data_IF_123435710887
#
_entry.id   IF_123435710887
#
_cell.length_a   1.000
_cell.length_b   1.000
_cell.length_c   1.000
_cell.angle_alpha   90.00
_cell.angle_beta   90.00
_cell.angle_gamma   90.00
#
_symmetry.space_group_name_H-M   'P 1'
#
loop_
_entity.id
_entity.type
_entity.pdbx_description
1 polymer ?
#
# COMPACT_ATOMS: atom_id res chain seq x y z
N UNK A 1 -30.61 6.40 -2.18
CA UNK A 1 -29.18 6.01 -1.82
C UNK A 1 -28.27 6.78 -2.56
N UNK A 2 -26.81 7.22 -1.48
CA UNK A 2 -25.85 7.79 -2.65
C UNK A 2 -24.99 6.71 -3.16
N UNK A 3 -25.02 7.09 -4.52
CA UNK A 3 -24.58 6.81 -5.26
C UNK A 3 -22.92 7.40 -5.54
N UNK A 4 -22.16 8.21 -4.84
CA UNK A 4 -20.95 8.44 -4.57
C UNK A 4 -20.26 7.67 -3.95
N UNK A 5 -19.17 8.02 -4.32
CA UNK A 5 -17.79 7.17 -3.82
C UNK A 5 -17.66 8.18 -2.53
N UNK A 6 -16.61 7.52 -1.35
CA UNK A 6 -16.32 8.21 -0.35
C UNK A 6 -15.24 9.73 -0.76
N UNK A 7 -15.69 10.52 0.32
CA UNK A 7 -14.79 11.62 -0.39
C UNK A 7 -12.79 11.12 -0.40
N UNK A 8 -12.47 11.62 -1.40
CA UNK A 8 -10.59 11.23 -1.87
C UNK A 8 -10.90 10.15 -2.85
N UNK A 9 -12.05 9.45 -3.05
CA UNK A 9 -11.71 7.91 -3.48
C UNK A 9 -12.49 8.34 -4.90
N UNK A 10 -12.23 7.43 -6.16
CA UNK A 10 -12.67 7.41 -7.51
C UNK A 10 -12.78 6.36 -8.06
N UNK A 11 -13.27 6.14 -9.05
CA UNK A 11 -13.55 4.34 -10.03
C UNK A 11 -12.45 4.83 -10.83
N UNK A 12 -11.54 3.87 -10.74
CA UNK A 12 -11.01 4.26 -12.98
C UNK A 12 -11.57 3.49 -13.61
N UNK A 13 -12.35 4.35 -14.56
CA UNK A 13 -13.02 3.71 -15.75
C UNK A 13 -12.21 2.60 -16.66
N UNK A 14 -12.88 2.27 -18.20
CA UNK A 14 -12.00 1.35 -18.94
C UNK A 14 -10.33 2.44 -19.24
N UNK A 15 -11.18 3.72 -19.76
CA UNK A 15 -9.91 4.12 -20.36
C UNK A 15 -8.86 5.00 -19.63
N UNK A 16 -9.32 4.87 -18.32
CA UNK A 16 -8.15 5.37 -17.06
C UNK A 16 -7.71 4.28 -17.00
N UNK A 17 -7.96 3.08 -17.11
CA UNK A 17 -7.54 1.38 -16.60
C UNK A 17 -6.63 1.23 -17.27
N UNK A 18 -6.76 1.44 -18.85
CA UNK A 18 -5.92 1.44 -19.81
C UNK A 18 -4.41 2.32 -19.87
N UNK A 19 -4.96 3.66 -19.52
CA UNK A 19 -3.92 4.97 -19.40
C UNK A 19 -3.22 4.31 -18.47
N UNK A 20 -3.13 4.14 -16.82
CA UNK A 20 -3.02 3.48 -16.19
C UNK A 20 -1.83 2.60 -16.25
N UNK A 21 -2.13 1.23 -16.91
CA UNK A 21 -1.54 -0.01 -17.41
C UNK A 21 -0.49 0.38 -18.25
N UNK A 22 -0.80 1.28 -19.45
CA UNK A 22 0.24 1.72 -20.82
C UNK A 22 1.37 2.09 -19.66
N UNK A 23 1.20 2.88 -18.63
CA UNK A 23 2.13 3.99 -17.99
C UNK A 23 3.08 2.66 -17.31
N UNK A 24 2.40 2.04 -15.96
CA UNK A 24 3.11 0.96 -15.03
C UNK A 24 4.27 -0.22 -16.21
N UNK A 25 3.58 -0.23 -17.23
CA UNK A 25 4.04 -1.17 -18.50
C UNK A 25 5.38 -0.69 -19.01
N UNK A 26 5.48 0.84 -19.03
CA UNK A 26 6.42 1.33 -19.64
C UNK A 26 7.83 1.74 -18.33
N UNK A 27 7.07 1.90 -17.45
CA UNK A 27 8.20 1.80 -15.75
C UNK A 27 8.88 0.67 -15.67
N UNK A 28 8.15 -0.36 -15.75
CA UNK A 28 8.71 -1.49 -15.10
C UNK A 28 9.87 -2.13 -15.82
N UNK A 29 10.30 -2.11 -17.20
CA UNK A 29 11.40 -2.48 -17.18
C UNK A 29 12.91 -1.62 -17.19
N UNK A 30 12.21 0.43 -17.22
CA UNK A 30 13.44 0.54 -16.29
C UNK A 30 13.83 0.29 -14.92
N UNK A 31 12.80 0.07 -14.13
CA UNK A 31 13.24 -0.41 -12.94
C UNK A 31 13.84 -1.55 -12.88
N UNK A 32 13.54 -2.50 -13.72
CA UNK A 32 14.13 -3.73 -14.04
C UNK A 32 15.91 -3.45 -14.18
N UNK A 33 16.17 -2.90 -15.42
CA UNK A 33 17.69 -2.15 -15.57
C UNK A 33 18.18 -1.82 -14.80
N UNK A 34 17.66 -1.21 -13.85
CA UNK A 34 18.56 -0.62 -11.85
C UNK A 34 18.72 -1.63 -11.28
N UNK A 35 17.94 -2.79 -11.73
CA UNK A 35 18.19 -4.23 -10.67
C UNK A 35 17.15 -4.19 -9.86
N UNK A 36 16.32 -3.30 -9.51
CA UNK A 36 14.95 -3.17 -8.66
C UNK A 36 13.84 -4.67 -9.16
N UNK A 37 13.48 -5.12 -7.81
CA UNK A 37 12.81 -5.86 -8.33
C UNK A 37 10.99 -5.76 -7.38
N UNK A 38 9.94 -6.08 -7.98
CA UNK A 38 8.42 -5.40 -7.80
C UNK A 38 7.89 -6.71 -6.92
N UNK A 39 8.07 -6.05 -5.94
CA UNK A 39 6.99 -7.16 -4.57
C UNK A 39 5.38 -6.37 -4.46
N UNK A 40 4.75 -6.37 -4.24
CA UNK A 40 3.35 -6.03 -3.56
C UNK A 40 3.42 -6.50 -2.36
N UNK A 41 2.94 -5.77 -1.28
CA UNK A 41 2.49 -5.91 0.18
C UNK A 41 1.49 -6.11 0.80
N UNK A 42 0.91 -6.43 1.54
CA UNK A 42 -0.60 -6.05 1.56
C UNK A 42 -1.38 -4.69 2.63
N UNK A 43 -2.56 -4.33 2.08
CA UNK A 43 -3.49 -3.44 1.36
C UNK A 43 -3.61 -2.81 2.93
N UNK A 44 -4.08 -3.81 3.88
CA UNK A 44 -4.07 -4.03 5.72
C UNK A 44 -2.78 -4.67 6.35
N UNK A 45 -2.09 -3.75 7.48
CA UNK A 45 -1.18 -3.98 7.91
C UNK A 45 -1.25 -3.56 9.71
N UNK A 46 -0.54 -3.79 10.47
CA UNK A 46 -0.65 -3.32 11.74
C UNK A 46 -0.43 -1.82 11.76
N UNK A 47 -1.11 -1.04 12.72
CA UNK A 47 -1.20 0.16 12.98
C UNK A 47 0.40 0.81 13.11
N UNK A 48 0.92 -0.23 14.34
CA UNK A 48 2.89 -0.07 15.11
C UNK A 48 3.62 -0.47 13.84
N UNK A 49 3.19 -1.43 12.89
CA UNK A 49 4.01 -1.78 11.84
C UNK A 49 4.20 -0.38 10.60
N UNK A 50 2.75 0.38 10.35
CA UNK A 50 2.74 1.21 9.56
C UNK A 50 3.56 2.83 10.44
N UNK A 51 3.46 2.77 11.75
CA UNK A 51 4.25 3.58 12.49
C UNK A 51 5.81 3.62 12.49
N UNK A 52 6.64 2.56 12.46
CA UNK A 52 7.17 2.04 12.66
C UNK A 52 8.53 3.22 12.42
N UNK A 53 8.35 3.53 11.05
CA UNK A 53 9.22 4.94 10.84
C UNK A 53 9.45 5.98 10.98
N UNK A 54 8.50 6.13 11.99
CA UNK A 54 8.69 7.59 12.60
C UNK A 54 8.00 8.39 11.71
N UNK A 55 7.63 8.24 10.58
CA UNK A 55 7.12 9.62 9.65
C UNK A 55 5.57 9.74 9.83
N UNK A 56 4.80 8.62 10.13
CA UNK A 56 3.51 8.60 10.16
C UNK A 56 2.79 8.40 11.87
N UNK A 57 2.49 9.50 12.13
CA UNK A 57 1.06 9.72 12.78
C UNK A 57 0.03 9.40 12.52
N UNK A 58 -0.71 8.31 13.67
CA UNK A 58 -1.94 7.58 13.80
C UNK A 58 -3.26 8.17 12.93
N UNK A 59 -3.60 9.49 13.40
CA UNK A 59 -4.42 10.65 12.74
C UNK A 59 -3.99 10.26 10.88
N UNK A 60 -2.87 10.27 10.49
CA UNK A 60 -2.68 10.11 8.77
C UNK A 60 -2.73 8.49 8.13
N UNK A 61 -3.43 7.62 9.07
CA UNK A 61 -4.08 6.46 8.41
C UNK A 61 -5.32 6.03 9.18
N UNK A 62 -6.20 5.44 7.96
CA UNK A 62 -7.51 4.99 7.94
C UNK A 62 -7.38 3.73 8.77
N UNK A 63 -7.65 3.37 9.77
CA UNK A 63 -7.93 2.77 10.97
C UNK A 63 -9.28 2.19 10.43
N UNK A 64 -9.04 0.97 10.81
CA UNK A 64 -10.00 -0.52 10.50
C UNK A 64 -10.61 -0.84 12.00
N UNK A 65 -11.70 -0.78 12.36
CA UNK A 65 -12.44 -1.39 13.25
C UNK A 65 -12.64 -2.44 13.55
N UNK A 66 -11.60 -3.55 14.60
CA UNK A 66 -11.18 -4.65 14.74
C UNK A 66 -12.25 -4.92 15.83
N UNK A 67 -13.49 -6.19 15.66
CA UNK A 67 -14.23 -6.21 16.72
C UNK A 67 -13.92 -7.34 17.91
N UNK A 68 -12.85 -8.01 17.66
CA UNK A 68 -12.76 -9.10 18.52
C UNK A 68 -11.02 -8.58 18.91
N UNK A 69 -10.11 -8.59 18.86
CA UNK A 69 -8.52 -8.11 18.54
C UNK A 69 -8.35 -7.00 19.18
N UNK A 70 -7.35 -6.75 20.26
CA UNK A 70 -6.40 -6.28 20.34
C UNK A 70 -5.98 -5.31 19.50
N UNK A 71 -5.26 -6.06 18.19
CA UNK A 71 -4.44 -5.35 17.16
C UNK A 71 -5.24 -4.27 16.19
N UNK A 72 -4.36 -3.09 16.52
CA UNK A 72 -5.24 -2.08 15.51
C UNK A 72 -4.90 -2.08 13.97
N UNK A 73 -5.62 -2.39 13.40
CA UNK A 73 -5.29 -2.19 11.89
C UNK A 73 -5.50 -1.15 11.41
N UNK A 74 -5.22 -0.82 10.01
CA UNK A 74 -5.00 0.14 9.11
C UNK A 74 -4.74 0.04 7.50
N UNK A 75 -5.26 0.76 6.48
CA UNK A 75 -4.89 1.47 5.63
C UNK A 75 -3.46 1.17 5.17
N UNK A 76 -2.70 1.25 4.48
CA UNK A 76 -1.29 1.29 4.40
C UNK A 76 -1.57 2.83 3.41
N UNK A 77 -0.68 4.21 4.17
CA UNK A 77 -0.78 5.28 3.38
C UNK A 77 0.36 5.18 2.95
N UNK A 78 1.38 4.43 2.69
CA UNK A 78 2.81 4.96 2.05
C UNK A 78 3.50 3.52 1.99
N UNK A 79 4.27 3.04 1.02
CA UNK A 79 4.78 1.32 0.77
C UNK A 79 6.38 1.29 1.61
N UNK A 80 6.92 2.13 2.15
CA UNK A 80 8.51 2.14 2.88
C UNK A 80 8.64 1.13 3.88
N UNK A 81 7.34 1.18 4.97
CA UNK A 81 7.47 0.73 6.27
C UNK A 81 7.44 -1.11 6.18
N UNK A 82 5.79 -1.46 5.07
CA UNK A 82 5.31 -2.39 4.24
C UNK A 82 7.06 -3.04 3.79
N UNK A 83 7.60 -2.61 2.77
CA UNK A 83 8.89 -3.28 2.01
C UNK A 83 9.72 -3.57 3.03
N UNK A 84 10.13 -2.57 4.70
CA UNK A 84 11.07 -2.88 5.02
C UNK A 84 10.78 -3.89 5.98
N UNK A 85 9.28 -4.72 6.87
CA UNK A 85 8.28 -5.44 7.12
C UNK A 85 8.83 -6.67 6.04
N UNK A 86 8.25 -6.64 4.61
CA UNK A 86 8.32 -7.98 4.01
C UNK A 86 10.16 -8.35 3.65
N UNK A 87 10.94 -7.57 3.60
CA UNK A 87 12.37 -7.81 3.55
C UNK A 87 12.86 -8.38 4.97
N UNK A 88 12.98 -7.89 6.07
CA UNK A 88 13.07 -8.14 7.16
C UNK A 88 12.54 -10.11 7.14
N UNK A 89 11.14 -10.09 7.15
CA UNK A 89 10.50 -11.31 7.79
C UNK A 89 10.40 -11.84 6.75
N UNK A 90 9.89 -12.07 5.47
CA UNK A 90 10.38 -12.59 4.38
C UNK A 90 11.05 -12.83 3.07
N UNK A 91 11.90 -12.11 3.36
CA UNK A 91 13.40 -11.76 2.43
C UNK A 91 15.05 -12.04 2.85
N UNK A 92 14.87 -12.06 4.17
CA UNK A 92 16.12 -12.38 5.26
C UNK A 92 16.73 -13.46 5.13
N UNK A 93 16.43 -14.74 4.30
CA UNK A 93 16.61 -16.07 4.07
C UNK A 93 17.10 -16.50 2.60
N UNK A 94 16.85 -15.42 1.71
CA UNK A 94 17.29 -15.92 0.00
C UNK A 94 18.20 -14.93 0.23
#
# INVERSE_FOLDING_TARGET
MVHQSPSGARDLLPLDVAQKRWIEKRLRPVFAQWGYHRIITSTVERLDTLMAGGALEPSMVIQLEESEDETRLGLRPELTASIARAAVTRMAGD
#
